data_IF_477163450544
#
_entry.id   IF_477163450544
#
_cell.length_a   1.000
_cell.length_b   1.000
_cell.length_c   1.000
_cell.angle_alpha   90.00
_cell.angle_beta   90.00
_cell.angle_gamma   90.00
#
_symmetry.space_group_name_H-M   'P 1'
#
loop_
_entity.id
_entity.type
_entity.pdbx_description
1 polymer ?
#
# COMPACT_ATOMS: atom_id res chain seq x y z
N UNK A 1 -0.11 12.40 0.23
CA UNK A 1 -0.81 11.06 -0.03
C UNK A 1 -1.77 11.21 -1.07
N UNK A 2 -2.79 12.42 -1.24
CA UNK A 2 -3.25 13.12 -2.12
C UNK A 2 -2.78 13.29 -3.67
N UNK A 3 -1.00 13.59 -3.63
CA UNK A 3 -0.68 14.08 -4.77
C UNK A 3 -0.37 12.44 -5.37
N UNK A 4 0.29 11.68 -4.50
CA UNK A 4 0.34 10.48 -5.05
C UNK A 4 -0.56 9.59 -5.80
N UNK A 5 -1.62 9.70 -5.18
CA UNK A 5 -2.97 9.23 -5.68
C UNK A 5 -3.28 9.86 -7.15
N UNK A 6 -3.32 11.27 -7.13
CA UNK A 6 -3.62 11.42 -8.39
C UNK A 6 -2.67 11.08 -9.47
N UNK A 7 -1.60 10.97 -8.91
CA UNK A 7 -0.45 10.74 -10.05
C UNK A 7 -0.73 9.36 -10.51
N UNK A 8 -1.19 8.48 -9.72
CA UNK A 8 -0.97 6.73 -10.31
C UNK A 8 -2.26 6.58 -10.22
N UNK A 9 -3.67 7.39 -10.09
CA UNK A 9 -4.93 7.16 -10.38
C UNK A 9 -5.65 5.72 -11.69
N UNK A 10 -4.59 6.09 -12.41
CA UNK A 10 -4.82 5.67 -13.94
C UNK A 10 -4.22 3.87 -13.97
N UNK A 11 -2.93 3.72 -12.84
CA UNK A 11 -2.68 2.79 -12.76
C UNK A 11 -2.93 1.61 -11.36
N UNK A 12 -3.18 2.45 -10.53
CA UNK A 12 -3.12 1.79 -9.37
C UNK A 12 -4.84 2.17 -8.37
N UNK A 13 -5.29 1.59 -7.66
CA UNK A 13 -6.08 1.66 -7.19
C UNK A 13 -5.54 2.01 -5.79
N UNK A 14 -5.56 3.23 -5.03
CA UNK A 14 -5.52 2.97 -3.28
C UNK A 14 -6.91 3.15 -2.18
N UNK A 15 -6.56 1.91 -1.56
CA UNK A 15 -7.69 1.90 -0.54
C UNK A 15 -6.62 2.35 0.99
N UNK A 16 -7.66 3.05 1.50
CA UNK A 16 -7.14 3.61 3.11
C UNK A 16 -7.85 2.55 4.02
N UNK A 17 -7.05 1.87 4.78
CA UNK A 17 -7.72 0.88 5.29
C UNK A 17 -7.33 1.20 7.19
N UNK A 18 -8.41 1.59 7.76
CA UNK A 18 -8.30 2.11 9.29
C UNK A 18 -8.66 1.03 10.41
N UNK A 19 -7.24 0.43 10.40
CA UNK A 19 -6.93 -0.67 12.03
C UNK A 19 -7.46 -0.26 13.06
N UNK A 20 -7.49 1.00 13.17
CA UNK A 20 -8.14 1.65 14.53
C UNK A 20 -9.58 1.08 15.04
N UNK A 21 -10.35 0.68 14.30
CA UNK A 21 -11.67 0.45 14.37
C UNK A 21 -11.72 -0.93 14.96
N UNK A 22 -12.54 -0.69 15.57
CA UNK A 22 -12.95 -2.11 16.49
C UNK A 22 -13.37 -3.19 15.67
N UNK A 23 -14.42 -3.03 14.71
CA UNK A 23 -14.38 -4.10 13.64
C UNK A 23 -13.38 -4.67 13.26
N UNK A 24 -12.13 -4.17 13.10
CA UNK A 24 -11.11 -5.12 12.40
C UNK A 24 -9.76 -5.52 13.36
N UNK A 25 -10.33 -5.64 14.44
CA UNK A 25 -9.29 -5.89 15.56
C UNK A 25 -8.40 -7.72 15.18
N UNK A 26 -9.73 -8.37 14.61
CA UNK A 26 -9.43 -9.81 14.54
C UNK A 26 -7.63 -9.71 13.27
N UNK A 27 -8.13 -8.89 12.27
CA UNK A 27 -7.17 -8.56 11.07
C UNK A 27 -6.43 -8.13 11.79
N UNK A 28 -6.59 -6.75 12.57
CA UNK A 28 -4.78 -6.43 13.19
C UNK A 28 -4.11 -7.23 14.07
N UNK A 29 -4.69 -7.91 14.54
CA UNK A 29 -3.71 -9.41 15.13
C UNK A 29 -3.50 -9.84 14.48
N UNK A 30 -4.23 -10.71 13.44
CA UNK A 30 -3.61 -11.84 12.10
C UNK A 30 -1.98 -11.01 11.42
N UNK A 31 -2.11 -9.51 11.22
CA UNK A 31 -1.42 -9.01 10.17
C UNK A 31 -0.67 -8.43 11.10
N UNK A 32 -0.02 -8.47 12.24
CA UNK A 32 0.76 -7.67 13.59
C UNK A 32 0.62 -6.01 13.03
N UNK A 33 -0.38 -5.66 12.88
CA UNK A 33 -0.52 -4.06 12.32
C UNK A 33 -0.79 -3.21 13.83
N UNK A 34 0.16 -3.29 14.40
CA UNK A 34 0.52 -2.27 16.20
C UNK A 34 1.69 -1.05 15.62
N UNK A 35 0.94 -0.44 16.06
CA UNK A 35 1.39 1.01 15.94
C UNK A 35 2.38 1.52 15.16
N UNK A 36 2.01 1.27 13.62
CA UNK A 36 2.99 1.55 12.27
C UNK A 36 2.02 1.48 11.52
N UNK A 37 1.90 2.92 10.76
CA UNK A 37 1.65 2.82 9.10
C UNK A 37 1.91 1.51 8.26
N UNK A 38 1.40 0.94 7.98
CA UNK A 38 1.92 -0.52 6.87
C UNK A 38 1.20 0.10 5.39
N UNK A 39 1.98 -0.19 4.49
CA UNK A 39 1.75 -0.19 3.11
C UNK A 39 1.71 -1.16 2.64
N UNK A 40 0.86 -1.77 1.77
CA UNK A 40 0.45 -3.14 1.11
C UNK A 40 -0.16 -2.78 -0.32
N UNK A 41 0.99 -3.23 -1.27
CA UNK A 41 1.01 -3.54 -2.94
C UNK A 41 0.40 -4.91 -2.90
N UNK A 42 -0.37 -5.04 -3.84
CA UNK A 42 -1.32 -6.18 -4.03
C UNK A 42 -1.36 -5.99 -5.76
N UNK A 43 -1.54 -7.19 -6.44
CA UNK A 43 -1.48 -7.45 -7.73
C UNK A 43 -3.02 -7.68 -7.95
N UNK A 44 -3.45 -7.68 -9.66
CA UNK A 44 -5.11 -8.05 -9.85
C UNK A 44 -5.89 -8.77 -9.31
N UNK A 45 -5.07 -9.73 -9.04
CA UNK A 45 -5.85 -11.03 -8.36
C UNK A 45 -5.50 -10.87 -7.12
N UNK A 46 -5.34 -10.17 -6.22
CA UNK A 46 -5.17 -10.05 -4.79
C UNK A 46 -4.18 -10.53 -4.25
N UNK A 47 -2.89 -11.10 -4.52
CA UNK A 47 -1.60 -10.99 -4.39
C UNK A 47 -0.82 -10.21 -3.75
N UNK A 48 0.24 -10.21 -2.47
CA UNK A 48 0.81 -9.67 -1.73
C UNK A 48 2.08 -9.39 -3.04
N UNK A 49 2.46 -8.01 -3.29
CA UNK A 49 3.60 -8.02 -4.21
C UNK A 49 5.14 -7.69 -3.36
N UNK A 50 4.48 -6.65 -2.37
CA UNK A 50 5.13 -5.90 -1.74
C UNK A 50 4.46 -5.05 -0.32
N UNK A 51 5.01 -5.17 0.70
CA UNK A 51 4.74 -4.44 2.03
C UNK A 51 5.60 -3.80 2.58
N UNK A 52 5.17 -2.59 3.19
CA UNK A 52 6.06 -1.45 3.77
C UNK A 52 5.89 -1.05 5.20
N UNK A 53 6.31 -1.38 6.26
CA UNK A 53 6.14 -1.27 7.50
C UNK A 53 6.85 0.08 8.40
N UNK A 54 6.25 1.59 8.77
CA UNK A 54 6.64 2.46 9.36
C UNK A 54 6.48 3.24 8.10
N UNK A 55 7.02 4.75 8.59
CA UNK A 55 6.82 5.97 7.95
C UNK A 55 7.14 6.02 6.40
N UNK A 56 6.67 5.78 5.55
CA UNK A 56 7.12 6.33 3.86
C UNK A 56 6.54 7.86 3.77
N UNK A 57 7.41 8.41 3.47
CA UNK A 57 7.06 9.69 2.66
C UNK A 57 6.40 9.61 1.74
N UNK A 58 5.44 10.49 1.09
CA UNK A 58 5.42 10.57 -0.57
C UNK A 58 6.36 10.51 -1.57
N UNK A 59 7.39 10.92 -1.39
CA UNK A 59 8.79 10.87 -2.50
C UNK A 59 8.85 9.82 -2.48
N UNK A 60 9.12 8.68 -1.38
CA UNK A 60 9.85 7.35 -1.57
C UNK A 60 8.77 6.38 -1.53
N UNK A 61 7.25 6.87 -1.57
CA UNK A 61 6.31 6.06 -2.09
C UNK A 61 5.92 5.95 -3.51
N UNK A 62 6.30 7.22 -3.97
CA UNK A 62 6.44 7.82 -5.29
C UNK A 62 6.94 6.79 -6.04
N UNK A 63 8.54 7.15 -5.67
CA UNK A 63 10.20 6.13 -6.37
C UNK A 63 9.81 4.40 -6.37
N UNK A 64 8.93 3.82 -5.01
CA UNK A 64 8.82 2.74 -5.36
C UNK A 64 7.40 2.30 -5.87
N UNK A 65 6.67 3.03 -6.42
CA UNK A 65 5.51 2.46 -6.94
C UNK A 65 5.82 2.68 -8.40
N UNK A 66 6.86 3.83 -9.23
CA UNK A 66 7.64 3.88 -10.47
C UNK A 66 8.41 2.46 -10.44
N UNK A 67 9.15 1.87 -9.53
CA UNK A 67 9.66 1.26 -9.66
C UNK A 67 9.05 -0.40 -10.27
N UNK A 68 7.98 -0.38 -9.22
CA UNK A 68 7.12 -1.20 -9.54
C UNK A 68 6.06 -1.85 -10.29
N UNK A 69 5.70 -0.38 -11.12
CA UNK A 69 5.44 -0.63 -12.28
C UNK A 69 5.38 -0.20 -13.26
N UNK A 70 6.61 -0.47 -13.27
CA UNK A 70 7.74 -0.09 -14.62
C UNK A 70 8.39 -1.75 -14.84
N UNK A 71 8.60 -2.79 -13.27
CA UNK A 71 8.15 -4.05 -13.87
C UNK A 71 7.64 -4.77 -13.93
N UNK A 72 6.08 -4.41 -13.54
CA UNK A 72 4.93 -5.26 -13.91
C UNK A 72 4.29 -4.99 -15.19
N UNK A 73 4.64 -3.79 -15.80
CA UNK A 73 4.43 -3.54 -17.36
C UNK A 73 5.42 -4.14 -18.31
N UNK A 74 6.54 -4.71 -17.70
CA UNK A 74 7.40 -5.16 -18.72
C UNK A 74 7.69 -6.43 -18.72
N UNK A 75 6.60 -7.06 -18.41
CA UNK A 75 5.96 -8.68 -18.46
C UNK A 75 4.83 -8.81 -19.07
#
# INVERSE_FOLDING_TARGET
>A
MNRLEQAFKAQADFFHFNVDRHEFDAIREELGLFRRTTYILLDSEGNEIRTWIGPLDEQAMGDQLTELLADYNAN
#
